data_IF_698388677669
#
_entry.id   IF_698388677669
#
_cell.length_a   1.000
_cell.length_b   1.000
_cell.length_c   1.000
_cell.angle_alpha   90.00
_cell.angle_beta   90.00
_cell.angle_gamma   90.00
#
_symmetry.space_group_name_H-M   'P 1'
#
loop_
_entity.id
_entity.type
_entity.pdbx_description
1 polymer ?
#
# COMPACT_ATOMS: atom_id res chain seq x y z
N UNK A 1 -23.43 89.11 -50.51
CA UNK A 1 -21.98 88.22 -49.83
C UNK A 1 -22.71 87.00 -49.44
N UNK A 2 -22.12 85.70 -49.85
CA UNK A 2 -22.42 84.48 -49.01
C UNK A 2 -21.32 83.60 -49.09
N UNK A 3 -20.36 83.79 -47.75
CA UNK A 3 -19.44 82.99 -47.24
C UNK A 3 -19.92 81.94 -46.73
N UNK A 4 -19.14 80.43 -47.85
CA UNK A 4 -19.40 79.30 -47.63
C UNK A 4 -17.95 78.75 -46.98
N UNK A 5 -18.44 78.17 -45.74
CA UNK A 5 -17.74 77.84 -44.51
C UNK A 5 -16.95 76.25 -45.15
N UNK A 6 -15.98 76.40 -45.17
CA UNK A 6 -15.22 74.64 -45.88
C UNK A 6 -15.25 74.36 -44.36
N UNK A 7 -15.66 72.96 -43.85
CA UNK A 7 -15.30 72.22 -42.74
C UNK A 7 -14.33 71.13 -43.32
N UNK A 8 -12.93 71.66 -42.81
CA UNK A 8 -11.82 70.75 -43.04
C UNK A 8 -12.31 69.66 -41.73
N UNK A 9 -12.45 68.08 -42.20
CA UNK A 9 -12.39 66.88 -41.49
C UNK A 9 -10.85 66.43 -41.48
N UNK A 10 -10.40 66.79 -40.13
CA UNK A 10 -9.01 65.73 -40.23
C UNK A 10 -9.35 64.52 -39.71
N UNK A 11 -9.40 63.59 -40.55
CA UNK A 11 -9.36 62.07 -39.59
C UNK A 11 -7.76 61.63 -38.92
N UNK A 12 -7.98 61.68 -37.64
CA UNK A 12 -6.70 60.89 -37.18
C UNK A 12 -6.46 59.71 -37.08
N UNK A 13 -6.48 58.96 -38.09
CA UNK A 13 -6.14 57.36 -38.44
C UNK A 13 -5.18 56.98 -37.58
N UNK A 14 -5.61 56.85 -35.99
CA UNK A 14 -4.53 56.06 -34.79
C UNK A 14 -4.37 54.58 -34.98
N UNK A 15 -3.09 54.50 -35.83
CA UNK A 15 -3.21 52.92 -36.51
C UNK A 15 -2.92 51.95 -34.93
N UNK A 16 -3.78 51.28 -34.37
CA UNK A 16 -3.48 50.56 -33.40
C UNK A 16 -2.95 49.51 -34.08
N UNK A 17 -1.62 49.65 -34.17
CA UNK A 17 -1.09 48.04 -33.82
C UNK A 17 -1.13 47.27 -32.77
N UNK A 18 -2.19 46.34 -32.94
CA UNK A 18 -2.49 45.25 -32.50
C UNK A 18 -0.88 44.39 -32.40
N UNK A 19 -0.26 44.29 -31.37
CA UNK A 19 1.15 43.33 -30.70
C UNK A 19 0.16 42.38 -30.68
N UNK A 20 -0.47 41.44 -31.52
CA UNK A 20 -0.25 39.88 -31.71
C UNK A 20 1.00 38.97 -31.00
N UNK A 21 0.47 39.13 -29.56
CA UNK A 21 1.26 37.98 -28.67
C UNK A 21 1.64 36.89 -29.03
N UNK A 22 2.41 36.93 -29.67
CA UNK A 22 2.61 34.87 -30.72
C UNK A 22 2.52 34.15 -29.57
N UNK A 23 1.01 33.60 -29.75
CA UNK A 23 1.45 32.92 -28.38
C UNK A 23 1.78 31.40 -28.40
N UNK A 24 2.58 31.27 -27.20
CA UNK A 24 3.88 30.40 -26.88
C UNK A 24 2.99 29.02 -27.02
N UNK A 25 3.22 28.13 -28.06
CA UNK A 25 2.37 26.74 -28.04
C UNK A 25 3.42 25.74 -27.66
N UNK A 26 4.92 26.19 -26.62
CA UNK A 26 5.42 25.07 -26.36
C UNK A 26 4.69 24.20 -25.00
N UNK A 27 4.57 22.97 -24.58
CA UNK A 27 4.24 22.14 -23.38
C UNK A 27 4.59 23.36 -22.02
N UNK A 28 3.86 23.17 -21.04
CA UNK A 28 4.32 23.90 -19.61
C UNK A 28 5.57 23.26 -18.86
N UNK A 29 5.66 22.00 -19.24
CA UNK A 29 7.39 21.38 -18.70
C UNK A 29 8.14 22.29 -19.64
N UNK A 30 8.30 22.36 -20.92
CA UNK A 30 9.14 23.09 -21.63
C UNK A 30 9.37 24.14 -21.17
N UNK A 31 8.34 25.06 -21.05
CA UNK A 31 8.73 26.40 -20.56
C UNK A 31 9.19 26.84 -19.10
N UNK A 32 8.18 25.77 -18.13
CA UNK A 32 9.20 25.96 -16.77
C UNK A 32 10.22 25.11 -16.22
N UNK A 33 10.69 23.83 -16.92
CA UNK A 33 11.88 23.01 -17.07
C UNK A 33 11.47 22.23 -16.08
N UNK A 34 10.74 21.69 -16.35
CA UNK A 34 9.98 20.71 -15.59
C UNK A 34 10.20 19.15 -15.86
N UNK A 35 10.31 18.17 -14.85
CA UNK A 35 9.36 16.86 -15.23
C UNK A 35 8.34 16.18 -13.96
N UNK A 36 8.12 15.11 -14.39
CA UNK A 36 7.16 14.32 -13.30
C UNK A 36 7.53 13.67 -12.32
N UNK A 37 7.50 13.17 -11.17
CA UNK A 37 7.68 12.08 -10.16
C UNK A 37 6.34 11.44 -10.33
N UNK A 38 6.19 10.09 -10.35
CA UNK A 38 5.26 9.37 -10.08
C UNK A 38 5.19 8.41 -8.87
N UNK A 39 4.49 8.27 -8.35
CA UNK A 39 4.78 7.74 -6.76
C UNK A 39 3.49 6.91 -6.58
N UNK A 40 3.20 5.67 -6.75
CA UNK A 40 2.51 4.53 -6.85
C UNK A 40 2.49 4.01 -5.40
N UNK A 41 1.52 3.82 -4.26
CA UNK A 41 1.71 3.61 -2.97
C UNK A 41 0.79 2.27 -2.72
N UNK A 42 0.84 1.22 -2.78
CA UNK A 42 0.75 -0.22 -3.09
C UNK A 42 0.34 -0.67 -1.22
N UNK A 43 1.04 -0.18 -0.29
CA UNK A 43 1.12 -0.32 0.73
C UNK A 43 -0.17 0.53 1.56
N UNK A 44 -0.75 -0.23 2.38
CA UNK A 44 -2.39 0.39 2.97
C UNK A 44 -2.06 1.38 3.60
N UNK A 45 -1.05 1.90 3.91
CA UNK A 45 -0.53 2.81 5.05
C UNK A 45 -0.32 4.12 4.35
N UNK A 46 -0.40 5.13 5.05
CA UNK A 46 -0.55 6.59 4.23
C UNK A 46 1.68 7.26 4.52
N UNK A 47 2.24 7.37 3.62
CA UNK A 47 3.30 8.00 3.16
C UNK A 47 3.62 9.33 3.45
N UNK A 48 4.72 9.95 4.44
CA UNK A 48 4.80 11.43 3.71
C UNK A 48 5.75 11.18 3.11
N UNK A 49 5.95 12.27 1.76
CA UNK A 49 6.85 12.08 0.83
C UNK A 49 7.31 13.62 0.63
N UNK A 50 9.33 13.64 0.84
CA UNK A 50 9.94 14.22 0.43
C UNK A 50 10.45 14.45 -0.99
N UNK A 51 10.97 15.65 -1.99
CA UNK A 51 11.74 15.76 -2.25
C UNK A 51 12.82 16.32 -2.25
N UNK A 52 14.46 16.06 -2.13
CA UNK A 52 15.27 17.16 -1.98
C UNK A 52 15.38 17.38 -0.50
N UNK A 53 14.84 16.82 0.07
CA UNK A 53 13.96 17.32 2.04
C UNK A 53 13.01 18.37 1.88
N UNK A 54 12.35 18.40 0.73
CA UNK A 54 11.27 19.90 1.25
C UNK A 54 9.79 18.47 0.54
N UNK A 55 9.13 18.58 2.03
CA UNK A 55 7.74 18.04 2.15
C UNK A 55 6.60 18.35 1.25
N UNK A 56 6.24 17.17 0.43
CA UNK A 56 5.43 17.43 -0.90
C UNK A 56 3.83 16.72 -0.16
N UNK A 57 3.62 16.48 0.75
CA UNK A 57 2.28 16.12 1.85
C UNK A 57 2.02 14.78 1.79
N UNK A 58 1.51 13.82 1.94
CA UNK A 58 1.13 12.17 1.96
C UNK A 58 0.61 11.91 0.95
N UNK A 59 1.26 10.57 0.58
CA UNK A 59 0.43 9.71 -0.55
C UNK A 59 -0.06 8.03 0.41
N UNK A 60 -1.44 8.18 0.39
CA UNK A 60 -2.57 7.33 0.96
C UNK A 60 -2.28 5.93 0.39
N UNK A 61 -2.96 4.96 1.03
CA UNK A 61 -2.81 3.03 -0.03
C UNK A 61 -3.70 2.95 -0.40
N UNK A 62 -3.23 3.02 -1.88
CA UNK A 62 -4.27 2.58 -3.22
C UNK A 62 -3.61 3.71 -4.03
N UNK A 63 -2.97 4.93 -3.39
CA UNK A 63 -2.98 6.03 -4.21
C UNK A 63 -1.97 6.14 -5.40
N UNK A 64 -2.06 7.02 -6.27
CA UNK A 64 -1.09 7.72 -7.33
C UNK A 64 -0.60 9.02 -6.89
N UNK A 65 0.63 9.26 -7.06
CA UNK A 65 0.37 10.97 -7.08
C UNK A 65 1.51 11.21 -8.04
N UNK A 66 1.32 12.51 -8.74
CA UNK A 66 1.86 13.31 -9.50
C UNK A 66 2.98 14.53 -9.33
N UNK A 67 3.96 14.75 -8.60
CA UNK A 67 4.45 15.34 -8.58
C UNK A 67 5.18 16.19 -9.44
N UNK A 68 5.25 17.44 -9.83
CA UNK A 68 5.94 18.12 -10.61
C UNK A 68 6.87 18.77 -9.85
N UNK A 69 8.51 18.95 -10.66
CA UNK A 69 9.88 18.78 -9.65
C UNK A 69 10.26 19.71 -11.24
N UNK A 70 11.32 20.63 -10.88
CA UNK A 70 12.15 21.46 -11.82
C UNK A 70 12.51 20.06 -12.41
N UNK A 71 13.65 20.07 -13.94
CA UNK A 71 14.80 19.14 -14.63
C UNK A 71 15.98 19.52 -13.00
N UNK A 72 16.48 17.52 -13.44
CA UNK A 72 17.97 17.98 -12.66
C UNK A 72 18.14 16.96 -12.15
N UNK A 73 18.80 16.82 -11.15
CA UNK A 73 19.02 15.42 -10.08
C UNK A 73 17.98 15.34 -8.79
N UNK A 74 17.07 14.61 -8.35
CA UNK A 74 16.49 14.64 -7.06
C UNK A 74 16.65 13.30 -6.52
N UNK A 75 16.26 13.64 -5.11
CA UNK A 75 16.42 12.63 -4.18
C UNK A 75 14.76 12.12 -3.45
N UNK A 76 14.25 11.12 -3.80
CA UNK A 76 13.12 10.97 -2.89
C UNK A 76 13.09 9.89 -1.92
N UNK A 77 12.43 10.85 -0.39
CA UNK A 77 12.22 9.90 0.90
C UNK A 77 10.69 9.91 0.83
N UNK A 78 10.68 8.76 1.16
CA UNK A 78 9.49 8.34 1.82
C UNK A 78 9.25 7.52 3.22
N UNK A 79 8.80 8.43 4.10
CA UNK A 79 7.94 8.22 5.61
C UNK A 79 6.99 7.22 6.38
N UNK A 80 7.14 6.13 6.38
CA UNK A 80 5.45 6.09 6.92
C UNK A 80 5.17 7.17 8.25
N UNK A 81 3.71 6.89 8.06
CA UNK A 81 3.57 8.41 9.24
C UNK A 81 2.95 7.90 10.57
N UNK A 82 2.33 6.13 10.25
CA UNK A 82 1.64 5.76 11.83
C UNK A 82 2.04 3.94 11.24
N UNK A 83 2.12 3.19 12.07
CA UNK A 83 1.85 1.87 12.13
C UNK A 83 2.73 0.89 13.31
N UNK A 84 2.82 -0.35 13.03
CA UNK A 84 3.99 -1.22 13.59
C UNK A 84 5.38 -1.67 12.92
N UNK A 85 4.83 -0.71 11.61
CA UNK A 85 6.15 -0.99 10.98
C UNK A 85 6.74 0.09 10.36
N UNK A 86 7.31 1.19 10.61
CA UNK A 86 7.51 2.45 10.20
C UNK A 86 8.73 2.06 9.40
N UNK A 87 8.33 3.06 7.93
CA UNK A 87 8.93 2.04 6.40
C UNK A 87 9.66 3.64 6.47
N UNK A 88 11.23 3.84 6.26
CA UNK A 88 12.03 4.94 5.51
C UNK A 88 12.63 4.77 4.71
N UNK A 89 11.71 4.57 3.58
CA UNK A 89 12.38 3.79 2.05
C UNK A 89 12.64 5.68 1.41
N UNK A 90 14.48 5.51 0.82
CA UNK A 90 14.73 6.28 0.34
C UNK A 90 15.25 5.99 -0.85
N UNK A 91 14.98 6.43 -1.86
CA UNK A 91 15.41 5.86 -3.54
C UNK A 91 16.77 6.75 -3.93
N UNK A 92 17.26 5.92 -4.85
CA UNK A 92 19.07 6.20 -4.83
C UNK A 92 18.43 7.54 -6.27
N UNK A 93 19.42 8.65 -5.71
CA UNK A 93 19.46 9.80 -6.84
C UNK A 93 19.00 9.46 -8.19
N UNK A 94 18.06 10.14 -8.98
CA UNK A 94 17.59 10.12 -10.23
C UNK A 94 18.29 11.50 -10.87
N UNK A 95 18.65 11.55 -12.33
CA UNK A 95 18.33 12.45 -13.27
C UNK A 95 17.45 12.79 -13.81
N UNK A 96 15.92 14.04 -13.55
CA UNK A 96 14.87 13.88 -13.89
C UNK A 96 14.89 14.87 -15.47
N UNK A 97 14.73 14.30 -16.75
CA UNK A 97 15.11 14.98 -17.91
C UNK A 97 13.77 16.34 -18.07
N UNK A 98 13.92 16.83 -18.64
CA UNK A 98 12.92 18.43 -18.91
C UNK A 98 11.46 17.35 -19.65
N UNK A 99 10.42 17.31 -19.22
CA UNK A 99 9.08 16.88 -19.76
C UNK A 99 9.62 15.48 -19.08
N UNK A 100 10.55 14.66 -18.99
CA UNK A 100 10.76 13.29 -18.25
C UNK A 100 9.96 13.10 -17.16
N UNK A 101 9.02 11.56 -17.10
CA UNK A 101 8.71 10.73 -15.88
C UNK A 101 10.05 10.14 -15.57
N UNK A 102 9.74 9.97 -14.24
CA UNK A 102 10.21 8.80 -13.40
C UNK A 102 9.03 8.29 -12.29
N UNK A 103 8.87 7.02 -12.09
CA UNK A 103 7.88 6.37 -11.23
C UNK A 103 8.75 5.20 -10.24
N UNK A 104 8.01 5.59 -9.25
CA UNK A 104 8.58 4.67 -7.81
C UNK A 104 7.46 3.94 -7.59
N UNK A 105 7.68 2.62 -7.16
CA UNK A 105 6.23 1.74 -6.31
C UNK A 105 7.13 2.22 -4.79
N UNK A 106 6.11 2.34 -4.07
CA UNK A 106 6.06 1.95 -2.42
C UNK A 106 5.13 0.71 -2.04
N UNK A 107 5.65 -0.84 -1.95
CA UNK A 107 5.22 -2.34 -1.99
C UNK A 107 4.98 -2.21 -0.51
N UNK A 108 4.01 -2.94 -0.37
CA UNK A 108 3.25 -3.58 1.06
C UNK A 108 4.40 -4.84 2.09
N UNK A 109 5.50 -4.01 2.73
CA UNK A 109 6.25 -4.97 3.32
C UNK A 109 5.98 -5.78 4.58
N UNK A 110 4.13 -5.76 5.17
CA UNK A 110 4.13 -6.31 5.70
C UNK A 110 3.99 -8.04 5.55
N UNK A 111 4.11 -9.12 6.43
CA UNK A 111 4.28 -10.16 6.59
C UNK A 111 2.59 -10.72 5.86
N UNK A 112 2.87 -11.99 5.73
CA UNK A 112 1.20 -12.48 4.89
C UNK A 112 0.37 -12.09 5.98
N UNK A 113 0.88 -12.64 7.59
CA UNK A 113 -0.35 -12.99 8.37
C UNK A 113 -0.76 -11.39 8.75
N UNK A 114 -0.16 -10.45 8.85
CA UNK A 114 -0.78 -8.97 8.53
C UNK A 114 -1.41 -8.88 7.88
N UNK A 115 -1.43 -9.20 6.38
CA UNK A 115 -1.80 -8.97 4.89
C UNK A 115 -2.69 -9.61 5.22
N UNK A 116 -3.04 -10.85 5.62
CA UNK A 116 -4.46 -11.51 5.27
C UNK A 116 -5.26 -11.93 6.88
N UNK A 117 -4.56 -11.13 7.46
CA UNK A 117 -5.10 -11.24 8.96
C UNK A 117 -5.24 -12.17 9.99
N UNK A 118 -3.79 -13.14 9.73
CA UNK A 118 -4.23 -14.45 10.65
C UNK A 118 -2.83 -15.06 11.30
N UNK A 119 -3.71 -15.84 11.91
CA UNK A 119 -2.70 -16.60 13.41
C UNK A 119 -2.34 -18.06 13.13
N UNK A 120 -1.38 -18.82 13.56
CA UNK A 120 -1.00 -19.91 13.44
C UNK A 120 -1.43 -20.74 15.01
N UNK A 121 -2.01 -22.01 14.79
CA UNK A 121 -2.47 -22.42 15.74
C UNK A 121 -1.26 -24.06 15.37
N UNK A 122 -0.52 -24.40 16.43
CA UNK A 122 0.46 -25.67 16.93
C UNK A 122 -0.14 -26.25 17.64
N UNK A 123 -0.70 -27.46 17.09
CA UNK A 123 -1.33 -28.80 17.34
C UNK A 123 -0.01 -29.82 17.66
N UNK A 124 0.07 -30.47 18.96
CA UNK A 124 1.02 -31.48 18.83
C UNK A 124 0.62 -32.41 19.54
N UNK A 125 0.54 -33.57 19.27
CA UNK A 125 0.36 -34.63 19.85
C UNK A 125 1.17 -35.23 20.18
N UNK A 126 1.30 -35.88 21.60
CA UNK A 126 2.43 -36.72 22.39
C UNK A 126 1.29 -37.72 22.34
N UNK A 127 0.17 -38.23 22.05
CA UNK A 127 0.14 -39.81 22.28
C UNK A 127 0.96 -40.77 20.97
N UNK A 128 0.92 -41.69 21.09
CA UNK A 128 1.46 -42.90 19.93
C UNK A 128 0.40 -42.43 18.94
N UNK A 129 -1.25 -42.78 19.29
CA UNK A 129 -2.47 -42.88 18.31
C UNK A 129 -2.27 -41.46 17.53
N UNK A 130 -3.28 -41.75 16.44
CA UNK A 130 -3.59 -40.61 15.56
C UNK A 130 -4.85 -40.29 15.86
N UNK A 131 -5.32 -39.13 15.81
CA UNK A 131 -6.78 -38.29 16.57
C UNK A 131 -6.90 -37.74 15.13
N UNK A 132 -8.27 -37.33 15.06
CA UNK A 132 -8.60 -36.26 13.58
C UNK A 132 -8.69 -35.34 15.00
N UNK A 133 -8.45 -34.15 14.20
CA UNK A 133 -8.62 -32.43 14.78
C UNK A 133 -9.47 -31.60 13.92
N UNK A 134 -10.24 -31.08 14.40
CA UNK A 134 -11.51 -30.24 14.91
C UNK A 134 -11.00 -28.78 15.04
N UNK A 135 -11.01 -27.77 13.64
CA UNK A 135 -11.05 -26.32 14.36
C UNK A 135 -12.48 -25.75 14.07
N UNK A 136 -13.35 -25.00 14.96
CA UNK A 136 -14.59 -24.02 14.64
C UNK A 136 -15.05 -25.24 14.45
N UNK A 137 -15.38 -26.65 15.03
CA UNK A 137 -15.82 -27.59 14.63
C UNK A 137 -16.01 -28.20 12.80
N UNK A 138 -15.15 -27.62 12.15
CA UNK A 138 -14.38 -28.34 11.06
C UNK A 138 -13.22 -28.88 11.08
N UNK A 139 -13.46 -30.15 10.56
CA UNK A 139 -12.66 -31.31 10.29
C UNK A 139 -11.39 -30.61 9.20
N UNK A 140 -10.00 -30.58 10.40
CA UNK A 140 -8.84 -30.67 9.32
C UNK A 140 -7.78 -31.68 9.10
N UNK A 141 -8.09 -32.77 9.16
CA UNK A 141 -7.82 -34.12 8.79
C UNK A 141 -7.38 -34.90 10.51
N UNK A 142 -6.53 -35.83 9.98
CA UNK A 142 -5.71 -36.35 11.30
C UNK A 142 -4.18 -36.22 11.40
N UNK A 143 -3.82 -36.14 12.92
CA UNK A 143 -2.12 -36.22 12.90
C UNK A 143 -1.99 -37.38 13.65
N UNK A 144 -0.90 -37.73 13.24
CA UNK A 144 -0.38 -39.18 13.48
C UNK A 144 0.49 -38.62 15.02
N UNK A 145 0.07 -39.88 15.61
CA UNK A 145 1.37 -39.65 17.04
C UNK A 145 2.69 -39.31 17.14
N UNK A 146 3.27 -38.27 17.82
CA UNK A 146 3.94 -37.94 18.03
C UNK A 146 4.50 -36.46 17.27
N UNK A 147 3.24 -35.94 16.03
CA UNK A 147 3.80 -35.19 15.55
C UNK A 147 3.12 -33.62 15.78
N UNK A 148 3.78 -33.01 15.13
CA UNK A 148 3.36 -31.74 15.10
C UNK A 148 3.18 -31.26 13.48
N UNK A 149 1.56 -30.18 13.59
CA UNK A 149 1.38 -29.40 12.80
C UNK A 149 0.92 -28.58 12.95
N UNK A 150 0.96 -27.42 11.88
CA UNK A 150 0.48 -26.28 11.86
C UNK A 150 -0.42 -25.68 10.92
N UNK A 151 -1.55 -24.99 11.57
CA UNK A 151 -3.13 -24.14 10.98
C UNK A 151 -2.39 -23.01 10.97
N UNK A 152 -2.71 -22.52 9.64
CA UNK A 152 -3.07 -21.20 9.41
C UNK A 152 -4.54 -21.36 9.69
N UNK A 153 -4.91 -20.15 10.31
CA UNK A 153 -6.65 -19.76 10.83
C UNK A 153 -6.61 -18.20 10.70
N UNK A 154 -7.82 -17.34 10.16
CA UNK A 154 -8.33 -16.39 10.40
C UNK A 154 -7.72 -15.52 12.20
N UNK A 155 -7.53 -14.80 12.38
CA UNK A 155 -7.27 -13.70 13.77
C UNK A 155 -8.66 -14.01 14.00
N UNK A 156 -9.08 -14.54 15.79
CA UNK A 156 -10.46 -14.36 16.17
C UNK A 156 -10.05 -15.69 17.40
N UNK A 157 -11.37 -16.25 17.54
CA UNK A 157 -11.95 -16.78 18.87
C UNK A 157 -11.51 -18.18 17.66
N UNK A 158 -11.33 -19.08 18.45
CA UNK A 158 -11.38 -20.18 18.10
C UNK A 158 -11.40 -21.22 18.91
N UNK A 159 -11.96 -22.67 18.88
CA UNK A 159 -12.07 -23.58 19.45
C UNK A 159 -11.26 -24.65 18.87
N UNK A 160 -10.63 -25.66 19.82
CA UNK A 160 -9.90 -27.31 19.04
C UNK A 160 -10.46 -28.18 19.75
N UNK A 161 -10.71 -28.96 19.46
CA UNK A 161 -11.13 -30.31 19.64
C UNK A 161 -10.49 -31.90 18.68
N UNK A 162 -9.86 -32.62 19.45
CA UNK A 162 -9.35 -33.94 18.97
C UNK A 162 -10.18 -34.83 19.21
N UNK A 163 -10.14 -36.19 18.48
CA UNK A 163 -10.28 -37.28 18.64
C UNK A 163 -9.90 -38.17 18.27
N UNK A 164 -9.54 -38.94 18.96
CA UNK A 164 -8.72 -40.40 18.73
C UNK A 164 -9.77 -41.04 17.44
N UNK A 165 -8.52 -41.51 16.72
CA UNK A 165 -8.74 -42.59 15.27
C UNK A 165 -8.30 -43.93 16.36
N UNK A 166 -9.60 -44.28 16.88
CA UNK A 166 -10.05 -46.06 17.22
C UNK A 166 -9.49 -46.73 16.00
N UNK A 167 -8.98 -47.82 16.06
CA UNK A 167 -8.84 -48.99 15.15
C UNK A 167 -9.62 -50.08 16.36
N UNK A 168 -9.81 -49.93 17.59
CA UNK A 168 -9.93 -51.06 18.36
C UNK A 168 -10.93 -51.04 19.74
N UNK A 169 -10.72 -49.41 20.33
CA UNK A 169 -10.89 -49.29 21.53
C UNK A 169 -12.64 -48.80 21.55
N UNK A 170 -13.17 -49.33 22.65
CA UNK A 170 -15.12 -49.05 22.97
C UNK A 170 -15.32 -47.61 23.18
N UNK A 171 -14.50 -46.76 22.83
CA UNK A 171 -14.87 -45.50 22.96
C UNK A 171 -13.56 -44.85 22.96
N UNK A 172 -13.64 -43.82 21.45
CA UNK A 172 -12.82 -43.04 21.78
C UNK A 172 -12.16 -42.02 22.36
N UNK A 173 -11.27 -41.41 22.62
CA UNK A 173 -10.39 -40.35 23.48
C UNK A 173 -10.73 -39.19 22.90
N UNK A 174 -11.65 -38.08 23.39
CA UNK A 174 -12.04 -36.79 23.00
C UNK A 174 -10.62 -35.49 23.58
N UNK A 175 -10.05 -34.57 23.42
CA UNK A 175 -9.57 -33.91 24.07
C UNK A 175 -10.12 -32.00 23.14
N UNK A 176 -10.74 -31.84 24.63
CA UNK A 176 -11.56 -29.94 23.86
C UNK A 176 -10.53 -29.24 24.84
N UNK A 177 -10.27 -28.63 23.66
CA UNK A 177 -9.52 -26.89 24.03
C UNK A 177 -10.16 -25.65 24.71
N UNK A 178 -10.29 -25.40 25.75
CA UNK A 178 -10.68 -24.01 26.10
C UNK A 178 -10.80 -22.79 24.79
N UNK A 179 -11.82 -22.02 23.80
CA UNK A 179 -11.94 -21.23 23.37
C UNK A 179 -11.06 -20.12 23.43
N UNK A 180 -10.20 -19.86 22.57
CA UNK A 180 -9.05 -18.86 22.78
C UNK A 180 -9.05 -17.65 21.59
N UNK A 181 -8.65 -16.66 22.16
CA UNK A 181 -8.44 -15.09 20.91
C UNK A 181 -6.89 -15.69 20.41
N UNK A 182 -6.66 -15.47 19.04
CA UNK A 182 -6.06 -15.92 18.18
C UNK A 182 -5.80 -14.50 17.87
N UNK A 183 -4.29 -13.60 18.27
CA UNK A 183 -4.02 -12.55 17.57
C UNK A 183 -3.80 -12.55 16.40
N UNK A 184 -3.46 -11.34 15.26
CA UNK A 184 -3.31 -11.18 14.10
C UNK A 184 -1.33 -11.84 14.32
N UNK A 185 -0.98 -12.75 13.56
CA UNK A 185 0.78 -12.96 13.90
C UNK A 185 0.56 -13.50 15.00
N UNK A 186 -0.26 -14.13 15.69
CA UNK A 186 0.31 -15.23 16.81
C UNK A 186 0.14 -16.53 16.39
N UNK A 187 0.86 -17.32 17.39
CA UNK A 187 0.92 -19.11 17.10
C UNK A 187 0.36 -18.84 18.88
N UNK A 188 0.02 -20.01 18.63
CA UNK A 188 -1.18 -20.69 20.01
C UNK A 188 -0.80 -22.09 20.14
N UNK A 189 0.22 -22.52 20.90
CA UNK A 189 0.24 -24.01 21.02
C UNK A 189 -0.90 -24.79 22.10
N UNK A 190 -1.26 -26.10 21.70
CA UNK A 190 -2.47 -26.88 22.06
C UNK A 190 -1.93 -28.35 22.03
N UNK A 191 -1.17 -29.05 23.28
CA UNK A 191 -0.55 -29.84 23.28
C UNK A 191 -1.66 -31.03 23.98
N UNK A 192 -1.60 -32.42 23.58
CA UNK A 192 -2.26 -33.26 24.65
C UNK A 192 -1.47 -34.43 24.61
N UNK A 193 -1.56 -36.02 25.35
CA UNK A 193 -1.49 -36.49 25.18
C UNK A 193 -2.69 -38.06 24.99
#
# INVERSE_FOLDING_TARGET
>A
MKTAKFFSVVILVTGLMSCTKKEDTRLDCEKNDTGTIILTNNDPNSFTVSVDGVNKGAVQGGQVVHLTVPAGTHSVRVVGQSGSHPQNIMFDPFVLAKCGEMAFTIEDTRPDCEKNNTGTIILKNTDPDPFTVYVDEVDKGTIQGNQIIRLTVPAGTHSVRVVEKSGWILSPQETNFAAFVLATCAEKTCTWD
#
